data_IF_457924219093
#
_entry.id   IF_457924219093
#
_cell.length_a   1.000
_cell.length_b   1.000
_cell.length_c   1.000
_cell.angle_alpha   90.00
_cell.angle_beta   90.00
_cell.angle_gamma   90.00
#
_symmetry.space_group_name_H-M   'P 1'
#
loop_
_entity.id
_entity.type
_entity.pdbx_description
1 polymer ?
#
# COMPACT_ATOMS: atom_id res chain seq x y z
N UNK A 1 -1.89 -22.11 4.91
CA UNK A 1 -0.81 -21.49 4.28
C UNK A 1 -0.46 -19.94 4.24
N UNK A 2 0.69 -19.62 4.46
CA UNK A 2 0.89 -18.60 4.26
C UNK A 2 0.17 -17.04 3.26
N UNK A 3 -0.41 -16.39 3.46
CA UNK A 3 -0.96 -15.57 2.75
C UNK A 3 0.19 -14.06 2.39
N UNK A 4 1.29 -14.67 1.32
CA UNK A 4 1.73 -13.31 1.27
C UNK A 4 1.58 -12.33 0.67
N UNK A 5 1.15 -11.29 1.43
CA UNK A 5 0.42 -9.87 0.97
C UNK A 5 1.22 -9.15 0.23
N UNK A 6 2.49 -9.20 0.18
CA UNK A 6 3.21 -8.70 -0.54
C UNK A 6 3.22 -7.96 -2.12
N UNK A 7 2.62 -8.65 -2.53
CA UNK A 7 1.94 -8.02 -3.91
C UNK A 7 0.80 -8.12 -4.48
N UNK A 8 0.32 -7.95 -3.21
CA UNK A 8 -1.53 -7.44 -3.42
C UNK A 8 -1.92 -6.37 -4.10
N UNK A 9 -0.99 -5.29 -3.95
CA UNK A 9 -1.17 -3.95 -4.54
C UNK A 9 -0.99 -3.91 -6.17
N UNK A 10 0.32 -5.05 -6.61
CA UNK A 10 0.31 -5.32 -7.91
C UNK A 10 -0.18 -6.00 -8.77
N UNK A 11 -1.06 -6.85 -8.20
CA UNK A 11 -2.30 -7.93 -8.36
C UNK A 11 -3.34 -7.08 -8.45
N UNK A 12 -3.90 -6.45 -7.53
CA UNK A 12 -4.68 -5.30 -8.08
C UNK A 12 -4.77 -4.68 -9.36
N UNK A 13 -3.64 -4.05 -9.33
CA UNK A 13 -3.30 -3.50 -10.51
C UNK A 13 -3.73 -3.99 -11.97
N UNK A 14 -2.84 -5.57 -12.26
CA UNK A 14 -2.73 -6.10 -12.85
C UNK A 14 -3.94 -6.84 -13.34
N UNK A 15 -5.28 -6.64 -12.67
CA UNK A 15 -6.70 -7.08 -12.69
C UNK A 15 -7.27 -5.52 -13.20
N UNK A 16 -6.81 -4.62 -12.73
CA UNK A 16 -7.42 -3.35 -13.46
C UNK A 16 -7.04 -3.32 -14.77
N UNK A 17 -5.33 -3.76 -15.06
CA UNK A 17 -5.07 -3.42 -16.67
C UNK A 17 -5.50 -4.57 -16.99
N UNK A 18 -6.08 -5.74 -16.75
CA UNK A 18 -6.58 -6.84 -17.57
C UNK A 18 -8.21 -6.07 -18.07
N UNK A 19 -8.60 -5.61 -17.16
CA UNK A 19 -10.09 -5.13 -17.06
C UNK A 19 -10.26 -4.23 -18.46
N UNK A 20 -9.30 -3.50 -18.36
CA UNK A 20 -9.18 -2.47 -19.74
C UNK A 20 -9.28 -2.79 -20.82
N UNK A 21 -9.02 -4.30 -20.71
CA UNK A 21 -9.55 -4.24 -22.39
C UNK A 21 -10.88 -5.36 -22.73
N UNK A 22 -11.55 -5.58 -21.85
CA UNK A 22 -12.93 -5.79 -21.96
C UNK A 22 -14.10 -4.90 -22.26
N UNK A 23 -15.30 -5.34 -23.32
CA UNK A 23 -16.25 -4.29 -23.77
C UNK A 23 -16.32 -3.17 -22.70
N UNK A 24 -17.05 -2.36 -23.30
CA UNK A 24 -17.64 -1.39 -21.70
C UNK A 24 -17.97 -1.33 -21.75
N UNK A 25 -19.54 -2.11 -21.62
CA UNK A 25 -20.60 -2.51 -20.85
C UNK A 25 -20.06 -2.95 -19.84
N UNK A 26 -19.22 -4.06 -19.55
CA UNK A 26 -18.43 -4.96 -18.96
C UNK A 26 -17.83 -4.49 -17.95
N UNK A 27 -16.48 -3.56 -18.38
CA UNK A 27 -15.74 -2.53 -17.95
C UNK A 27 -16.36 -1.97 -16.79
N UNK A 28 -17.39 -1.46 -17.03
CA UNK A 28 -18.08 -0.30 -16.38
C UNK A 28 -18.55 -1.25 -14.97
N UNK A 29 -19.09 -2.07 -15.41
CA UNK A 29 -19.42 -3.11 -14.37
C UNK A 29 -18.12 -3.52 -13.07
N UNK A 30 -17.36 -3.78 -14.04
CA UNK A 30 -15.99 -4.19 -13.14
C UNK A 30 -15.25 -3.06 -12.37
N UNK A 31 -15.05 -1.86 -12.92
CA UNK A 31 -14.72 -0.83 -12.18
C UNK A 31 -15.54 -0.22 -11.11
N UNK A 32 -17.02 -0.16 -10.89
CA UNK A 32 -17.40 -0.35 -9.78
C UNK A 32 -17.38 -1.08 -8.80
N UNK A 33 -17.21 -2.23 -8.99
CA UNK A 33 -17.05 -3.53 -7.95
C UNK A 33 -15.24 -2.69 -7.65
N UNK A 34 -14.27 -2.79 -8.42
CA UNK A 34 -13.15 -2.08 -8.01
C UNK A 34 -12.77 -1.15 -7.29
N UNK A 35 -13.42 -0.19 -7.54
CA UNK A 35 -13.52 0.88 -6.86
C UNK A 35 -14.83 1.08 -5.26
N UNK A 36 -15.31 -0.11 -5.47
CA UNK A 36 -15.96 -0.46 -4.05
C UNK A 36 -15.19 -1.02 -2.77
N UNK A 37 -14.10 -1.62 -3.65
CA UNK A 37 -13.04 -3.25 -3.18
C UNK A 37 -12.10 -2.62 -3.27
N UNK A 38 -11.64 -0.64 -3.33
CA UNK A 38 -10.17 -0.49 -3.33
C UNK A 38 -9.01 -0.68 -2.40
N UNK A 39 -9.18 -1.92 -1.14
CA UNK A 39 -8.90 -1.99 0.18
C UNK A 39 -7.02 -1.53 -0.34
N UNK A 40 -6.67 -2.25 -1.28
CA UNK A 40 -5.37 -2.64 -1.84
C UNK A 40 -4.62 -1.68 -1.93
N UNK A 41 -5.42 -0.59 -2.61
CA UNK A 41 -4.87 0.94 -3.29
C UNK A 41 -4.83 1.90 -2.07
N UNK A 42 -5.06 1.24 -0.83
CA UNK A 42 -4.63 2.36 0.15
C UNK A 42 -3.32 2.50 -0.11
N UNK A 43 -3.29 3.91 0.72
CA UNK A 43 -1.92 4.41 0.55
C UNK A 43 -0.78 3.96 1.41
N UNK A 44 -1.30 3.28 2.35
CA UNK A 44 -0.29 2.44 3.48
C UNK A 44 0.02 1.28 3.02
N UNK A 45 -1.17 -0.17 2.22
CA UNK A 45 -0.55 -0.94 0.98
C UNK A 45 0.49 -0.61 0.30
N UNK A 46 0.28 0.27 -0.38
CA UNK A 46 0.82 0.94 -1.78
C UNK A 46 2.21 1.09 -1.01
N UNK A 47 2.42 1.84 0.02
CA UNK A 47 3.72 2.03 0.27
C UNK A 47 4.39 0.63 1.01
N UNK A 48 3.54 -0.04 1.76
CA UNK A 48 4.39 -1.27 2.04
C UNK A 48 4.95 -2.49 0.56
N UNK A 49 3.72 -2.18 -0.43
CA UNK A 49 4.52 -2.94 -1.53
C UNK A 49 5.68 -2.21 -1.75
N UNK A 50 5.36 -1.01 -2.59
CA UNK A 50 6.49 -0.41 -2.79
C UNK A 50 8.00 -0.38 -2.09
N UNK A 51 7.66 -0.29 -0.82
CA UNK A 51 8.85 -0.98 0.23
C UNK A 51 9.67 -1.92 -0.39
N UNK A 52 9.12 -3.45 -0.82
CA UNK A 52 9.32 -4.41 -1.31
C UNK A 52 9.79 -4.13 -2.59
N UNK A 53 9.76 -3.25 -3.62
CA UNK A 53 9.59 -3.32 -5.01
C UNK A 53 11.23 -3.50 -5.39
N UNK A 54 11.29 -4.15 -6.28
CA UNK A 54 12.95 -4.70 -7.48
C UNK A 54 13.38 -3.04 -7.39
N UNK A 55 12.46 -2.43 -8.02
CA UNK A 55 12.84 -1.22 -8.24
C UNK A 55 13.22 0.06 -7.24
N UNK A 56 15.10 0.43 -6.88
CA UNK A 56 15.28 0.95 -5.91
C UNK A 56 14.65 2.50 -6.03
N UNK A 57 14.79 3.08 -7.25
CA UNK A 57 13.92 4.44 -6.79
C UNK A 57 12.54 4.31 -6.51
N UNK A 58 11.64 3.56 -6.48
CA UNK A 58 10.55 2.94 -5.87
C UNK A 58 10.64 3.01 -3.94
N UNK A 59 11.34 1.83 -4.15
CA UNK A 59 11.78 1.87 -2.23
C UNK A 59 12.28 3.53 -1.77
N UNK A 60 12.70 3.93 -2.55
CA UNK A 60 13.67 5.20 -1.83
C UNK A 60 12.11 6.10 -1.60
N UNK A 61 11.25 6.26 -2.91
CA UNK A 61 10.19 7.23 -2.64
C UNK A 61 9.32 6.52 -1.71
N UNK A 62 8.99 5.05 -0.98
CA UNK A 62 8.32 4.50 0.11
C UNK A 62 8.72 5.07 1.03
N UNK A 63 9.92 4.79 1.13
CA UNK A 63 11.04 5.57 2.74
C UNK A 63 11.10 6.63 2.88
N UNK A 64 10.91 7.62 1.63
CA UNK A 64 10.42 9.53 2.10
C UNK A 64 9.15 9.08 2.78
N UNK A 65 8.16 8.63 2.03
CA UNK A 65 6.70 9.14 2.08
C UNK A 65 6.62 8.43 4.26
N UNK A 66 7.20 7.34 4.24
CA UNK A 66 6.96 7.12 5.51
C UNK A 66 7.25 7.90 6.71
N UNK A 67 8.94 8.47 6.52
CA UNK A 67 9.49 9.27 7.02
C UNK A 67 8.95 10.53 7.28
N UNK A 68 8.49 11.01 5.90
CA UNK A 68 7.25 12.14 6.11
C UNK A 68 6.27 11.64 6.80
N UNK A 69 5.50 11.09 6.89
CA UNK A 69 4.42 10.34 7.78
C UNK A 69 5.00 10.82 8.68
N UNK A 70 5.95 9.86 9.32
CA UNK A 70 6.80 10.03 10.63
C UNK A 70 6.49 11.40 11.46
N UNK A 71 7.39 12.05 10.41
CA UNK A 71 7.46 14.07 11.54
C UNK A 71 6.00 14.68 11.13
N UNK A 72 4.99 14.32 10.92
CA UNK A 72 3.85 14.67 10.31
C UNK A 72 3.09 14.12 11.88
N UNK A 73 3.31 13.06 11.88
CA UNK A 73 2.80 12.14 13.62
C UNK A 73 3.03 12.73 14.66
N UNK A 74 4.38 13.33 14.47
CA UNK A 74 5.08 14.11 16.02
C UNK A 74 4.54 15.28 16.26
N UNK A 75 4.16 15.69 14.94
CA UNK A 75 3.25 17.65 15.02
C UNK A 75 2.25 17.33 15.52
N UNK A 76 1.32 15.95 15.44
CA UNK A 76 0.05 15.88 15.07
C UNK A 76 -0.90 15.01 16.57
N UNK A 77 -0.50 15.12 17.84
CA UNK A 77 -0.83 14.12 18.54
C UNK A 77 -2.34 13.99 18.84
N UNK A 78 -3.10 13.52 17.94
CA UNK A 78 -3.91 12.99 18.15
C UNK A 78 -5.07 12.67 17.23
N UNK A 79 -4.55 12.36 15.72
CA UNK A 79 -5.74 12.07 14.65
C UNK A 79 -5.80 10.36 14.33
N UNK A 80 -7.61 10.59 14.59
CA UNK A 80 -7.69 8.89 14.19
C UNK A 80 -7.57 8.40 12.89
N UNK A 81 -7.58 7.25 12.74
CA UNK A 81 -6.97 6.81 11.50
C UNK A 81 -8.92 6.63 10.19
N UNK A 82 -8.62 7.44 10.55
CA UNK A 82 -9.89 7.00 9.02
C UNK A 82 -9.66 6.65 8.07
N UNK A 83 -9.67 5.07 7.90
CA UNK A 83 -10.00 4.86 6.48
C UNK A 83 -10.64 4.85 5.59
N UNK A 84 -10.47 5.78 4.47
CA UNK A 84 -11.25 6.06 3.52
C UNK A 84 -10.88 5.42 2.33
N UNK A 85 -11.86 4.36 1.83
CA UNK A 85 -11.48 4.01 0.19
C UNK A 85 -10.79 5.43 -0.83
N UNK A 86 -9.51 5.22 -1.59
CA UNK A 86 -9.16 5.91 -1.95
C UNK A 86 -10.07 5.88 -3.95
N UNK A 87 -9.85 6.69 -4.35
CA UNK A 87 -10.25 7.08 -5.89
C UNK A 87 -9.29 6.02 -6.68
N UNK A 88 -9.70 5.61 -7.32
CA UNK A 88 -8.67 4.71 -8.47
C UNK A 88 -8.44 5.00 -9.68
N UNK A 89 -7.20 5.49 -10.36
CA UNK A 89 -7.06 5.64 -11.42
C UNK A 89 -6.81 4.64 -12.48
N UNK A 90 -7.95 4.39 -12.79
CA UNK A 90 -8.41 3.22 -13.81
C UNK A 90 -7.26 2.82 -15.08
N UNK A 91 -6.99 4.23 -15.28
CA UNK A 91 -5.88 4.58 -16.84
C UNK A 91 -4.40 4.18 -15.87
N UNK A 92 -3.96 4.04 -14.54
CA UNK A 92 -2.70 3.75 -14.30
C UNK A 92 -1.61 3.22 -14.62
N UNK A 93 -0.36 3.65 -15.75
CA UNK A 93 0.21 2.73 -16.02
C UNK A 93 0.93 1.97 -15.34
N UNK A 94 1.46 1.83 -14.09
CA UNK A 94 1.83 1.14 -13.11
C UNK A 94 0.94 0.91 -12.05
N UNK A 95 0.94 0.21 -10.89
CA UNK A 95 0.26 0.11 -9.30
C UNK A 95 0.85 1.64 -8.61
N UNK A 96 1.88 2.04 -8.77
CA UNK A 96 2.11 3.17 -8.21
C UNK A 96 1.43 4.45 -8.38
N UNK A 97 0.28 4.66 -9.57
CA UNK A 97 0.06 5.48 -10.13
C UNK A 97 -1.80 4.94 -9.84
N UNK A 98 -2.25 4.12 -9.01
CA UNK A 98 -3.70 3.65 -8.52
C UNK A 98 -3.99 4.75 -7.96
N UNK A 99 -3.67 5.65 -7.39
CA UNK A 99 -4.18 6.63 -6.00
C UNK A 99 -3.44 8.18 -6.55
N UNK A 100 -4.16 9.10 -6.67
CA UNK A 100 -3.59 10.47 -6.12
C UNK A 100 -3.23 10.67 -5.19
N UNK A 101 -1.96 10.57 -4.86
CA UNK A 101 -0.49 10.79 -4.13
C UNK A 101 -0.83 12.17 -3.56
N UNK A 102 -1.34 13.43 -4.38
CA UNK A 102 -1.81 14.90 -3.56
C UNK A 102 -3.03 15.20 -3.05
N UNK A 103 -3.70 14.08 -3.12
CA UNK A 103 -5.34 14.02 -2.29
C UNK A 103 -5.10 13.02 -1.23
N UNK A 104 -4.46 12.25 -1.14
CA UNK A 104 -4.12 11.13 -0.39
C UNK A 104 -3.38 11.46 0.99
N UNK A 105 -3.72 11.61 2.14
CA UNK A 105 -2.81 11.58 3.60
C UNK A 105 -2.02 10.31 3.72
N UNK A 106 -0.98 9.94 3.78
CA UNK A 106 0.12 9.04 4.12
C UNK A 106 0.29 8.75 5.28
N UNK A 107 -0.10 7.82 5.60
CA UNK A 107 0.44 7.99 7.08
C UNK A 107 1.14 7.13 7.70
N UNK A 108 2.12 7.16 8.70
CA UNK A 108 3.35 5.63 8.95
C UNK A 108 2.51 4.24 9.14
N UNK A 109 2.32 3.25 8.32
CA UNK A 109 2.00 2.17 8.65
C UNK A 109 2.41 1.08 9.78
N UNK A 110 1.37 0.84 10.45
CA UNK A 110 1.66 0.14 11.68
C UNK A 110 2.79 -1.45 11.58
N UNK A 111 2.74 -1.46 11.00
CA UNK A 111 3.98 -2.71 10.34
C UNK A 111 5.55 -1.88 10.17
N UNK A 112 5.90 -0.28 10.38
CA UNK A 112 6.84 -0.14 9.96
C UNK A 112 7.16 0.66 11.44
N UNK A 113 6.38 0.77 12.44
CA UNK A 113 6.29 1.44 13.92
C UNK A 113 7.76 1.29 14.53
N UNK A 114 7.96 -0.17 14.38
CA UNK A 114 8.70 -0.89 15.32
C UNK A 114 10.26 -0.50 14.77
N UNK A 115 10.26 -0.10 13.65
CA UNK A 115 11.35 -0.35 12.71
C UNK A 115 12.00 1.39 12.40
N UNK A 116 13.62 1.33 12.66
CA UNK A 116 14.14 2.67 13.11
C UNK A 116 14.11 3.40 11.51
N UNK A 117 14.26 4.61 11.78
CA UNK A 117 14.64 5.54 10.44
C UNK A 117 16.03 4.94 9.66
N UNK A 118 17.14 4.65 10.59
CA UNK A 118 17.99 4.20 10.03
C UNK A 118 17.91 2.83 8.95
N UNK A 119 17.55 1.98 9.52
CA UNK A 119 16.93 0.63 9.02
C UNK A 119 15.66 0.92 8.24
N UNK A 120 14.75 1.80 7.98
CA UNK A 120 14.59 2.15 7.11
C UNK A 120 14.97 2.90 5.63
N UNK A 121 15.76 3.67 6.01
CA UNK A 121 16.95 4.06 4.73
C UNK A 121 17.60 2.87 4.22
N UNK A 122 17.95 1.89 4.93
CA UNK A 122 19.14 0.73 4.54
C UNK A 122 18.11 -0.25 3.58
N UNK A 123 17.05 -0.52 4.52
CA UNK A 123 15.89 -1.03 3.50
C UNK A 123 15.60 -0.36 1.88
N UNK A 124 15.53 0.79 1.84
CA UNK A 124 15.86 1.45 0.47
C UNK A 124 16.78 1.39 -0.22
N UNK A 125 17.79 0.81 0.06
CA UNK A 125 18.94 0.68 -0.68
C UNK A 125 19.38 -1.02 -1.35
N UNK A 126 19.07 -2.15 -0.09
CA UNK A 126 19.12 -3.09 -0.39
C UNK A 126 18.28 -3.72 -1.60
N UNK A 127 19.20 -4.65 -2.45
CA UNK A 127 18.51 -4.96 -3.72
C UNK A 127 17.69 -6.34 -3.35
N UNK A 128 18.10 -7.15 -2.00
CA UNK A 128 17.16 -7.96 -1.07
C UNK A 128 16.40 -8.47 0.03
N UNK A 129 15.39 -8.39 0.35
CA UNK A 129 14.48 -8.36 1.89
C UNK A 129 15.05 -9.69 2.15
N UNK A 130 14.81 -9.37 3.65
CA UNK A 130 14.36 -10.48 4.41
C UNK A 130 12.76 -10.07 4.19
N UNK A 131 12.78 -11.96 4.05
CA UNK A 131 10.55 -11.90 4.03
C UNK A 131 10.19 -11.20 5.44
N UNK A 132 9.56 -10.05 6.02
CA UNK A 132 9.10 -9.95 7.05
C UNK A 132 8.39 -11.35 7.55
N UNK A 133 9.17 -11.88 8.51
CA UNK A 133 8.00 -12.67 8.99
C UNK A 133 7.01 -12.27 10.48
N UNK A 134 5.81 -12.36 9.67
CA UNK A 134 5.08 -11.26 10.89
C UNK A 134 5.08 -12.45 11.69
N UNK A 135 4.95 -12.30 13.11
CA UNK A 135 4.79 -12.93 14.18
C UNK A 135 3.05 -13.31 14.06
N UNK A 136 2.53 -14.37 13.74
CA UNK A 136 1.14 -15.36 13.92
C UNK A 136 0.40 -14.25 14.70
N UNK A 137 -0.71 -13.42 15.10
CA UNK A 137 -1.57 -12.82 15.33
C UNK A 137 -2.85 -13.83 15.73
N UNK A 138 -2.12 -14.80 16.72
CA UNK A 138 -3.22 -16.01 17.39
C UNK A 138 -4.52 -15.54 17.37
N UNK A 139 -5.57 -15.61 16.39
CA UNK A 139 -6.62 -15.23 16.64
C UNK A 139 -7.84 -16.19 17.87
N UNK A 140 -7.42 -16.55 18.49
CA UNK A 140 -7.84 -16.93 19.99
C UNK A 140 -8.41 -16.13 20.90
N UNK A 141 -8.89 -14.76 20.61
CA UNK A 141 -9.38 -13.90 21.68
C UNK A 141 -10.26 -12.72 21.19
N UNK A 142 -10.86 -13.15 19.34
CA UNK A 142 -11.48 -11.97 19.66
C UNK A 142 -13.01 -12.66 18.88
N UNK A 143 -13.69 -13.22 20.40
CA UNK A 143 -15.11 -13.17 20.51
C UNK A 143 -15.43 -12.63 22.06
N UNK A 144 -15.97 -10.82 21.52
CA UNK A 144 -16.70 -10.49 22.85
C UNK A 144 -17.31 -9.36 21.85
#
# INVERSE_FOLDING_TARGET
MKSNCQYDTQHFWKMISLARQLPDIVKQIIYKVFSNNAYFAHPEHLVLTMLRDSRKHIRELAVSRILSAREKKTKNSGGWHFFKLPKINFEAADYIDLIDWSNCVVIEPPLTIHIKDKDLKEMGKEEQFPVLTFEEFSMSHAIC
#
